data_IF_093470678767
#
_entry.id   IF_093470678767
#
_cell.length_a   1.000
_cell.length_b   1.000
_cell.length_c   1.000
_cell.angle_alpha   90.00
_cell.angle_beta   90.00
_cell.angle_gamma   90.00
#
_symmetry.space_group_name_H-M   'P 1'
#
loop_
_entity.id
_entity.type
_entity.pdbx_description
1 polymer ?
#
# COMPACT_ATOMS: atom_id res chain seq x y z
N UNK A 1 -34.08 -52.37 29.52
CA UNK A 1 -33.25 -51.36 29.31
C UNK A 1 -33.41 -51.04 28.20
N UNK A 2 -34.22 -49.71 27.66
CA UNK A 2 -34.57 -49.50 26.38
C UNK A 2 -33.45 -48.96 25.68
N UNK A 3 -33.27 -50.07 24.03
CA UNK A 3 -32.46 -49.58 23.31
C UNK A 3 -31.96 -48.27 23.02
N UNK A 4 -31.09 -47.57 23.49
CA UNK A 4 -30.72 -46.29 23.24
C UNK A 4 -30.21 -46.09 22.01
N UNK A 5 -30.78 -45.97 20.99
CA UNK A 5 -30.75 -45.65 19.61
C UNK A 5 -29.25 -44.87 19.33
N UNK A 6 -27.96 -44.79 18.94
CA UNK A 6 -26.51 -44.28 18.79
C UNK A 6 -27.08 -43.17 18.70
N UNK A 7 -26.91 -41.83 19.50
CA UNK A 7 -27.33 -40.43 18.63
C UNK A 7 -25.97 -39.85 18.18
N UNK A 8 -26.26 -39.15 16.59
CA UNK A 8 -25.74 -39.18 15.63
C UNK A 8 -24.97 -37.30 15.94
N UNK A 9 -23.95 -37.35 16.88
CA UNK A 9 -23.67 -35.59 16.32
C UNK A 9 -22.95 -35.26 15.41
N UNK A 10 -22.97 -34.57 14.85
CA UNK A 10 -22.66 -33.82 13.60
C UNK A 10 -21.94 -32.49 14.46
N UNK A 11 -20.69 -32.21 14.16
CA UNK A 11 -20.04 -30.62 14.49
C UNK A 11 -18.75 -30.94 14.33
N UNK A 12 -18.19 -29.48 14.73
CA UNK A 12 -16.46 -29.42 14.26
C UNK A 12 -16.15 -29.46 16.30
N UNK A 13 -15.07 -30.55 15.87
CA UNK A 13 -14.03 -30.48 17.40
C UNK A 13 -13.73 -29.73 18.06
N UNK A 14 -13.82 -28.79 18.83
CA UNK A 14 -13.37 -27.74 19.22
C UNK A 14 -12.63 -28.16 20.30
N UNK A 15 -11.53 -26.94 21.33
CA UNK A 15 -10.75 -27.29 22.34
C UNK A 15 -11.46 -26.39 23.11
N UNK A 16 -12.18 -26.83 24.32
CA UNK A 16 -12.53 -26.55 25.55
C UNK A 16 -11.77 -25.10 26.20
N UNK A 17 -12.10 -24.04 26.43
CA UNK A 17 -11.13 -22.86 26.48
C UNK A 17 -10.82 -23.06 27.70
N UNK A 18 -9.59 -23.31 28.52
CA UNK A 18 -8.94 -23.41 29.61
C UNK A 18 -9.71 -22.61 31.06
N UNK A 19 -10.75 -21.63 30.90
CA UNK A 19 -11.25 -20.75 31.64
C UNK A 19 -12.48 -21.55 31.99
N UNK A 20 -13.72 -22.37 31.26
CA UNK A 20 -14.41 -23.23 31.58
C UNK A 20 -14.59 -25.04 31.89
N UNK A 21 -12.44 -25.55 32.19
CA UNK A 21 -12.67 -26.63 32.82
C UNK A 21 -12.58 -26.87 33.99
N UNK A 22 -12.41 -25.65 35.17
CA UNK A 22 -13.06 -25.82 36.33
C UNK A 22 -14.16 -26.37 36.33
N UNK A 23 -15.03 -25.56 36.17
CA UNK A 23 -16.89 -25.40 35.95
C UNK A 23 -17.05 -26.65 35.34
N UNK A 24 -16.45 -27.25 34.58
CA UNK A 24 -16.96 -28.63 34.34
C UNK A 24 -16.52 -29.39 35.11
N UNK A 25 -15.00 -29.59 35.45
CA UNK A 25 -14.99 -30.57 36.46
C UNK A 25 -15.65 -30.63 38.06
N UNK A 26 -16.07 -29.34 38.31
CA UNK A 26 -17.09 -29.11 39.47
C UNK A 26 -18.62 -29.69 38.72
N UNK A 27 -18.90 -29.72 38.40
CA UNK A 27 -20.52 -30.29 37.82
C UNK A 27 -20.30 -31.99 37.79
N UNK A 28 -18.98 -32.40 37.31
CA UNK A 28 -18.43 -34.03 37.15
C UNK A 28 -18.43 -34.49 38.35
N UNK A 29 -17.80 -33.51 39.37
CA UNK A 29 -17.35 -33.89 41.03
C UNK A 29 -16.21 -34.31 40.47
N UNK A 30 -15.44 -33.98 39.45
CA UNK A 30 -13.81 -34.35 39.78
C UNK A 30 -13.03 -33.33 39.81
N UNK A 31 -11.67 -33.43 39.83
CA UNK A 31 -10.82 -32.53 39.45
C UNK A 31 -10.40 -32.36 37.94
N UNK A 32 -9.75 -30.66 37.75
CA UNK A 32 -9.52 -30.55 36.26
C UNK A 32 -8.76 -32.16 35.84
N UNK A 33 -7.48 -32.40 36.34
CA UNK A 33 -6.98 -33.17 35.85
C UNK A 33 -7.30 -34.52 35.53
N UNK A 34 -8.04 -35.02 36.69
CA UNK A 34 -9.23 -36.36 36.51
C UNK A 34 -10.39 -35.86 35.18
N UNK A 35 -10.57 -34.89 35.03
CA UNK A 35 -11.88 -34.33 33.97
C UNK A 35 -11.17 -34.70 32.74
N UNK A 36 -9.93 -34.23 32.28
CA UNK A 36 -9.21 -34.20 30.74
C UNK A 36 -8.60 -35.24 30.73
N UNK A 37 -8.23 -36.28 31.81
CA UNK A 37 -7.27 -37.65 31.78
C UNK A 37 -8.85 -38.12 30.81
N UNK A 38 -10.22 -38.37 31.06
CA UNK A 38 -11.09 -38.72 31.06
C UNK A 38 -12.07 -38.62 30.05
N UNK A 39 -12.35 -37.50 29.69
CA UNK A 39 -13.12 -36.73 28.85
C UNK A 39 -12.17 -36.17 27.81
N UNK A 40 -11.13 -35.57 27.95
CA UNK A 40 -10.25 -34.88 27.23
C UNK A 40 -10.61 -33.71 27.34
N UNK A 41 -9.55 -32.82 27.03
CA UNK A 41 -10.29 -30.85 26.30
C UNK A 41 -10.71 -30.71 25.02
N UNK A 42 -11.44 -31.47 24.98
CA UNK A 42 -12.29 -31.33 23.41
C UNK A 42 -13.89 -31.40 23.60
N UNK A 43 -14.24 -30.85 22.92
CA UNK A 43 -16.35 -30.51 22.55
C UNK A 43 -16.55 -30.42 21.02
N UNK A 44 -17.36 -30.91 20.96
CA UNK A 44 -17.96 -31.17 19.63
C UNK A 44 -19.22 -29.37 19.41
N UNK A 45 -18.62 -29.21 18.97
CA UNK A 45 -19.50 -27.28 18.35
C UNK A 45 -20.53 -28.22 17.61
N UNK A 46 -21.88 -28.20 17.89
CA UNK A 46 -22.99 -28.68 17.16
C UNK A 46 -23.49 -27.47 16.18
N UNK A 47 -23.11 -26.19 16.44
CA UNK A 47 -24.17 -25.44 16.41
C UNK A 47 -22.88 -24.49 15.29
N UNK A 48 -21.70 -25.17 15.13
CA UNK A 48 -20.65 -24.83 14.02
C UNK A 48 -20.59 -26.24 12.76
N UNK A 49 -20.95 -26.17 11.75
CA UNK A 49 -21.10 -27.06 10.54
C UNK A 49 -19.65 -27.24 9.80
N UNK A 50 -19.01 -28.32 8.98
CA UNK A 50 -18.01 -28.12 8.85
C UNK A 50 -18.07 -27.43 7.63
N UNK A 51 -19.50 -27.04 7.46
CA UNK A 51 -19.16 -25.70 5.60
C UNK A 51 -19.67 -24.41 6.36
N UNK A 52 -19.67 -24.11 7.47
CA UNK A 52 -18.97 -22.87 8.45
C UNK A 52 -17.29 -22.20 8.11
N UNK A 53 -16.64 -23.68 8.78
CA UNK A 53 -15.53 -23.39 8.63
C UNK A 53 -14.84 -23.65 6.79
N UNK A 54 -15.46 -24.18 6.15
CA UNK A 54 -14.92 -24.25 5.00
C UNK A 54 -15.31 -22.81 4.24
N UNK A 55 -16.27 -22.39 4.59
CA UNK A 55 -16.75 -21.04 4.51
C UNK A 55 -15.55 -19.93 4.74
N UNK A 56 -15.41 -20.35 5.99
CA UNK A 56 -14.54 -19.18 6.76
C UNK A 56 -12.61 -19.16 6.03
N UNK A 57 -12.40 -20.45 5.16
CA UNK A 57 -11.12 -20.53 4.81
C UNK A 57 -11.19 -20.29 3.07
N UNK A 58 -12.61 -20.61 2.67
CA UNK A 58 -12.77 -19.40 1.45
C UNK A 58 -12.76 -18.21 1.57
N UNK A 59 -13.27 -17.79 2.17
CA UNK A 59 -13.55 -16.02 2.12
C UNK A 59 -12.15 -15.65 2.36
N UNK A 60 -11.50 -16.25 3.37
CA UNK A 60 -9.85 -15.94 3.33
C UNK A 60 -9.00 -15.89 2.33
N UNK A 61 -9.23 -17.48 1.93
CA UNK A 61 -8.23 -17.44 0.05
C UNK A 61 -8.73 -16.77 -0.89
N UNK A 62 -9.92 -16.40 -0.83
CA UNK A 62 -10.76 -15.12 -1.88
C UNK A 62 -9.98 -13.50 -1.00
N UNK A 63 -9.85 -13.07 -0.02
CA UNK A 63 -9.23 -12.31 0.72
C UNK A 63 -7.36 -12.27 0.03
N UNK A 64 -6.97 -13.12 0.65
CA UNK A 64 -5.56 -12.77 0.36
C UNK A 64 -4.94 -13.13 -1.29
N UNK A 65 -6.05 -14.48 -2.66
CA UNK A 65 -5.67 -13.52 -3.63
C UNK A 65 -6.16 -12.28 -4.36
N UNK A 66 -7.21 -11.59 -3.44
CA UNK A 66 -7.36 -10.18 -4.29
C UNK A 66 -6.49 -9.17 -3.48
N UNK A 67 -6.03 -9.54 -2.60
CA UNK A 67 -4.62 -8.16 -2.34
C UNK A 67 -3.74 -8.71 -2.89
N UNK A 68 -3.49 -10.06 -3.77
CA UNK A 68 -2.07 -10.41 -4.43
C UNK A 68 -2.55 -9.79 -5.66
N UNK A 69 -3.44 -10.26 -6.33
CA UNK A 69 -3.65 -9.18 -7.43
C UNK A 69 -3.48 -7.77 -7.43
N UNK A 70 -4.34 -7.15 -6.53
CA UNK A 70 -3.89 -5.51 -6.11
C UNK A 70 -2.09 -5.44 -6.50
N UNK A 71 -1.93 -6.38 -5.33
CA UNK A 71 0.09 -5.91 -5.33
C UNK A 71 0.56 -6.27 -6.86
N UNK A 72 0.07 -6.94 -7.39
CA UNK A 72 0.82 -7.48 -9.11
C UNK A 72 0.51 -6.13 -9.77
N UNK A 73 -1.24 -5.96 -9.77
CA UNK A 73 -1.10 -4.62 -10.90
C UNK A 73 -0.99 -3.41 -10.30
N UNK A 74 -0.12 -3.28 -8.86
CA UNK A 74 0.22 -1.51 -8.45
C UNK A 74 1.73 -2.33 -8.79
N UNK A 75 2.46 -3.23 -8.91
CA UNK A 75 3.91 -3.39 -9.36
C UNK A 75 4.05 -3.45 -10.69
N UNK A 76 3.37 -4.01 -11.51
CA UNK A 76 3.04 -3.57 -13.47
C UNK A 76 2.91 -2.29 -13.74
N UNK A 77 2.19 -1.65 -12.88
CA UNK A 77 1.63 -0.08 -13.25
C UNK A 77 3.24 0.66 -12.78
N UNK A 78 3.61 0.49 -11.67
CA UNK A 78 4.81 0.95 -11.37
C UNK A 78 5.80 1.00 -12.21
N UNK A 79 6.41 -0.30 -12.77
CA UNK A 79 7.36 -0.91 -14.15
C UNK A 79 6.84 -0.35 -15.42
N UNK A 80 5.57 -0.12 -15.46
CA UNK A 80 5.01 0.51 -16.89
C UNK A 80 5.86 2.15 -16.87
N UNK A 81 5.53 2.82 -15.60
CA UNK A 81 5.94 4.09 -15.15
C UNK A 81 7.46 4.23 -15.37
N UNK A 82 8.07 3.71 -14.74
CA UNK A 82 9.20 3.48 -14.44
C UNK A 82 9.91 3.39 -16.06
N UNK A 83 9.58 2.46 -16.61
CA UNK A 83 10.34 2.12 -18.12
C UNK A 83 9.52 3.20 -19.31
N UNK A 84 8.85 4.43 -19.22
CA UNK A 84 8.31 5.35 -19.47
C UNK A 84 9.33 6.48 -19.34
N UNK A 85 9.63 6.78 -17.62
CA UNK A 85 10.57 7.37 -17.44
C UNK A 85 11.91 7.68 -17.85
N UNK A 86 12.27 5.86 -18.24
CA UNK A 86 13.47 5.86 -18.77
C UNK A 86 13.88 6.02 -20.04
N UNK A 87 12.73 5.68 -20.96
CA UNK A 87 12.68 6.04 -22.03
C UNK A 87 12.94 7.63 -22.49
N UNK A 88 12.40 8.17 -21.90
CA UNK A 88 12.40 9.89 -21.96
C UNK A 88 13.60 10.31 -21.90
N UNK A 89 14.44 9.80 -20.84
CA UNK A 89 15.67 10.38 -20.65
C UNK A 89 16.75 9.38 -21.87
N UNK A 90 16.21 8.82 -22.33
CA UNK A 90 17.12 7.92 -23.87
C UNK A 90 16.47 8.90 -24.57
N UNK A 91 15.25 9.03 -25.16
CA UNK A 91 15.13 10.09 -26.24
C UNK A 91 15.31 11.21 -26.18
N UNK A 92 15.88 11.89 -25.24
CA UNK A 92 16.75 13.11 -24.69
C UNK A 92 18.27 12.76 -24.73
N UNK A 93 18.74 11.71 -24.76
CA UNK A 93 20.10 11.63 -24.82
C UNK A 93 20.53 11.99 -23.65
N UNK A 94 19.94 11.90 -22.56
CA UNK A 94 20.01 12.28 -20.83
C UNK A 94 20.05 10.92 -20.23
N UNK A 95 20.32 9.67 -20.42
CA UNK A 95 19.99 8.28 -20.09
C UNK A 95 21.70 7.99 -19.11
N UNK A 96 22.38 8.24 -19.96
CA UNK A 96 24.34 7.98 -19.45
C UNK A 96 24.59 8.62 -18.29
N UNK A 97 24.08 10.18 -18.39
CA UNK A 97 24.27 11.24 -17.64
C UNK A 97 23.43 11.21 -16.43
N UNK A 98 22.24 10.99 -16.20
CA UNK A 98 21.95 10.24 -15.04
C UNK A 98 22.40 9.26 -14.39
N UNK A 99 22.62 8.10 -15.51
CA UNK A 99 23.00 7.38 -14.74
C UNK A 99 24.51 7.43 -14.40
N UNK A 100 25.72 8.22 -14.66
CA UNK A 100 26.37 8.63 -13.69
C UNK A 100 25.91 9.62 -12.49
N UNK A 101 25.29 10.70 -12.65
CA UNK A 101 24.86 11.02 -11.18
C UNK A 101 24.33 10.74 -10.83
N UNK A 102 23.69 9.55 -10.58
CA UNK A 102 23.21 8.49 -9.87
C UNK A 102 23.88 7.71 -8.94
N UNK A 103 25.08 7.09 -9.70
CA UNK A 103 25.90 6.90 -9.45
C UNK A 103 27.02 7.49 -8.31
N UNK A 104 27.12 8.55 -8.56
CA UNK A 104 27.58 9.68 -7.53
C UNK A 104 26.98 10.29 -6.78
N UNK A 105 26.24 10.48 -7.15
CA UNK A 105 24.96 11.20 -5.91
C UNK A 105 24.94 10.54 -4.17
N UNK A 106 25.24 11.73 -3.63
CA UNK A 106 24.66 11.44 -2.23
C UNK A 106 23.65 10.39 -1.44
N UNK A 107 24.39 9.53 -0.58
CA UNK A 107 23.61 8.42 -0.65
C UNK A 107 22.16 8.68 -0.29
N UNK A 108 21.75 7.35 -0.28
CA UNK A 108 20.15 7.37 -0.34
C UNK A 108 19.61 8.34 0.80
N UNK A 109 18.41 9.40 0.42
CA UNK A 109 17.75 10.08 1.15
C UNK A 109 16.95 8.99 1.72
N UNK A 110 16.68 8.11 3.12
CA UNK A 110 16.09 6.82 3.03
C UNK A 110 16.17 5.73 2.33
N UNK A 111 16.47 5.54 1.46
CA UNK A 111 16.44 4.40 0.87
C UNK A 111 15.89 4.45 -0.99
N UNK A 112 15.46 5.30 -0.70
CA UNK A 112 14.07 5.51 -1.86
C UNK A 112 14.41 6.88 -3.02
N UNK A 113 15.13 7.74 -2.13
CA UNK A 113 15.60 9.04 -3.04
C UNK A 113 16.86 9.27 -3.21
N UNK A 114 17.26 9.04 -4.83
CA UNK A 114 18.94 9.85 -4.66
C UNK A 114 18.73 11.00 -5.13
N UNK A 115 19.47 12.41 -5.04
CA UNK A 115 19.64 13.69 -5.64
C UNK A 115 21.44 13.56 -5.81
N UNK A 116 21.00 13.87 -7.15
CA UNK A 116 22.11 14.79 -7.45
C UNK A 116 22.22 16.19 -7.66
N UNK A 117 23.15 16.91 -8.53
CA UNK A 117 23.27 18.44 -8.84
C UNK A 117 22.48 18.79 -10.09
N UNK A 118 22.45 17.42 -10.65
CA UNK A 118 21.00 17.57 -11.84
C UNK A 118 20.15 16.91 -11.90
N UNK A 119 19.67 15.69 -11.09
CA UNK A 119 18.83 14.45 -11.44
C UNK A 119 18.54 14.59 -10.46
N UNK A 120 17.31 14.31 -10.06
CA UNK A 120 16.22 13.63 -9.00
C UNK A 120 15.90 12.07 -9.21
N UNK A 121 16.12 11.16 -8.42
CA UNK A 121 16.04 9.95 -8.30
C UNK A 121 14.91 9.74 -7.41
N UNK A 122 13.33 8.76 -7.37
CA UNK A 122 12.80 8.29 -6.87
C UNK A 122 11.95 6.87 -7.02
N UNK A 123 12.51 5.94 -6.48
CA UNK A 123 12.14 4.68 -6.64
C UNK A 123 10.39 4.37 -6.24
N UNK A 124 10.30 4.54 -5.38
CA UNK A 124 9.02 4.20 -4.66
C UNK A 124 7.72 5.66 -5.85
N UNK A 125 8.42 6.75 -6.58
CA UNK A 125 7.61 7.31 -7.18
C UNK A 125 7.61 7.30 -8.74
N UNK A 126 8.27 6.00 -9.28
CA UNK A 126 8.53 5.68 -10.68
C UNK A 126 9.61 7.10 -11.10
N UNK A 127 10.20 7.52 -10.40
CA UNK A 127 10.73 8.67 -11.07
C UNK A 127 12.09 9.42 -11.46
N UNK A 128 12.96 9.98 -12.14
CA UNK A 128 14.14 9.72 -12.73
C UNK A 128 14.11 10.92 -13.58
N UNK A 129 14.46 12.29 -13.46
CA UNK A 129 14.54 13.21 -13.88
C UNK A 129 15.40 14.29 -13.94
N UNK A 130 15.60 14.94 -14.68
CA UNK A 130 16.76 16.97 -14.37
C UNK A 130 15.67 17.06 -13.82
N UNK A 131 16.50 18.22 -12.65
CA UNK A 131 15.61 19.01 -11.49
C UNK A 131 15.25 20.17 -12.62
N UNK A 132 15.80 20.81 -13.83
CA UNK A 132 15.63 21.56 -14.64
C UNK A 132 13.99 21.30 -14.84
N UNK A 133 13.49 20.05 -15.17
CA UNK A 133 11.76 19.74 -15.74
C UNK A 133 10.97 20.32 -14.62
N UNK A 134 11.39 20.23 -13.03
CA UNK A 134 10.59 20.74 -12.23
C UNK A 134 9.94 22.19 -12.08
N UNK A 135 8.64 22.38 -12.28
CA UNK A 135 8.35 23.72 -11.96
C UNK A 135 7.70 23.97 -10.90
N UNK A 136 7.21 23.19 -9.65
CA UNK A 136 6.83 23.32 -8.88
C UNK A 136 7.30 22.64 -7.58
N UNK A 137 7.75 22.66 -6.99
CA UNK A 137 8.37 22.27 -6.09
C UNK A 137 7.57 22.83 -4.54
N UNK A 138 7.04 21.55 -3.53
CA UNK A 138 6.43 21.81 -2.02
C UNK A 138 6.79 20.72 -1.10
N UNK A 139 6.54 20.83 0.05
CA UNK A 139 6.85 19.48 0.89
C UNK A 139 5.40 19.92 1.96
N UNK A 140 4.94 18.75 2.14
CA UNK A 140 4.18 19.15 3.72
C UNK A 140 4.24 17.93 4.23
N UNK A 141 3.76 18.20 6.01
CA UNK A 141 3.58 16.93 6.75
C UNK A 141 2.58 15.80 7.07
N UNK A 142 2.84 14.87 7.01
CA UNK A 142 1.51 14.20 6.73
C UNK A 142 2.06 12.98 8.48
N UNK A 143 1.01 12.82 9.53
CA UNK A 143 1.52 11.70 9.95
C UNK A 143 2.89 10.97 9.84
N UNK A 144 3.79 11.29 11.27
CA UNK A 144 5.02 10.85 10.81
C UNK A 144 5.83 10.86 9.80
N UNK A 145 5.41 11.43 8.75
CA UNK A 145 6.19 11.67 7.40
C UNK A 145 5.95 12.84 6.68
N UNK A 146 7.12 13.06 5.76
CA UNK A 146 7.09 14.24 4.60
C UNK A 146 7.22 13.72 3.64
N UNK A 147 5.76 14.79 2.65
CA UNK A 147 5.19 13.97 1.32
C UNK A 147 6.12 15.52 0.78
N UNK A 148 7.12 15.29 -0.39
CA UNK A 148 7.25 15.94 -1.25
C UNK A 148 7.08 15.92 -2.50
N UNK A 149 6.44 16.86 -3.62
CA UNK A 149 5.48 16.96 -4.18
C UNK A 149 6.50 18.04 -5.62
N UNK A 150 6.95 17.18 -6.36
CA UNK A 150 7.83 17.27 -7.52
C UNK A 150 6.85 17.92 -9.23
N UNK A 151 6.21 18.78 -9.14
CA UNK A 151 5.50 18.91 -10.30
C UNK A 151 6.01 19.83 -11.45
N UNK A 152 6.25 18.58 -12.96
CA UNK A 152 6.88 18.71 -13.61
C UNK A 152 6.12 19.16 -14.87
N UNK A 153 6.59 19.93 -15.94
CA UNK A 153 6.32 20.41 -17.15
C UNK A 153 5.32 19.70 -17.82
N UNK A 154 5.07 18.37 -17.75
CA UNK A 154 4.54 17.32 -18.29
C UNK A 154 3.01 17.06 -17.57
N UNK A 155 3.15 17.91 -16.49
CA UNK A 155 1.78 17.43 -15.88
C UNK A 155 2.04 16.56 -14.81
N UNK A 156 2.69 15.76 -14.98
CA UNK A 156 3.05 15.09 -13.54
C UNK A 156 3.08 15.36 -12.31
N UNK A 157 2.81 14.98 -11.42
CA UNK A 157 3.25 15.48 -9.90
C UNK A 157 3.57 14.04 -9.03
N UNK A 158 5.00 13.75 -8.77
CA UNK A 158 5.41 13.01 -7.90
C UNK A 158 5.94 13.17 -6.68
N UNK A 159 5.37 12.15 -5.89
CA UNK A 159 5.41 12.18 -4.93
C UNK A 159 6.53 11.76 -4.04
N UNK A 160 7.76 12.03 -3.48
CA UNK A 160 8.56 11.70 -2.96
C UNK A 160 8.34 11.59 -1.11
N UNK A 161 8.17 10.25 -0.56
CA UNK A 161 8.05 10.15 0.98
C UNK A 161 8.92 10.12 1.77
N UNK A 162 9.27 10.87 2.76
CA UNK A 162 10.57 10.79 3.62
C UNK A 162 10.11 11.07 5.10
N UNK A 163 10.55 9.82 5.81
CA UNK A 163 10.14 9.47 6.80
C UNK A 163 11.74 9.17 7.71
N UNK A 164 11.65 9.39 9.49
CA UNK A 164 12.44 9.76 10.47
C UNK A 164 13.37 11.00 10.67
N UNK A 165 13.81 11.25 11.69
CA UNK A 165 13.84 12.96 12.17
C UNK A 165 14.23 13.63 11.22
N UNK A 166 14.76 12.92 9.93
CA UNK A 166 15.41 13.89 9.45
C UNK A 166 14.95 14.32 7.97
N UNK A 167 14.01 13.92 8.01
CA UNK A 167 12.79 14.06 7.17
C UNK A 167 12.51 15.87 6.40
N UNK A 168 12.31 16.94 7.76
CA UNK A 168 11.87 17.72 7.48
C UNK A 168 13.32 18.59 6.32
N UNK A 169 14.34 18.27 7.31
CA UNK A 169 15.86 18.55 6.60
C UNK A 169 16.08 17.94 5.11
N UNK A 170 16.06 16.60 4.78
CA UNK A 170 16.16 16.27 3.45
C UNK A 170 14.99 17.01 2.59
N UNK A 171 14.10 16.94 3.18
CA UNK A 171 12.76 18.05 2.41
C UNK A 171 13.30 19.01 1.57
N UNK A 172 13.87 20.75 2.79
CA UNK A 172 14.36 21.45 2.50
C UNK A 172 15.31 21.13 1.74
N UNK A 173 16.24 20.35 1.51
CA UNK A 173 17.17 20.48 0.69
C UNK A 173 17.17 20.20 -0.84
N UNK A 174 15.89 18.64 -0.92
CA UNK A 174 15.49 18.96 -2.26
C UNK A 174 14.98 20.02 -2.92
N UNK A 175 14.16 21.15 -2.15
CA UNK A 175 13.64 22.09 -2.48
C UNK A 175 14.58 22.86 -3.22
N UNK A 176 15.60 23.49 -2.17
CA UNK A 176 17.06 24.36 -2.30
C UNK A 176 17.64 24.05 -3.44
N UNK A 177 17.66 22.71 -4.03
CA UNK A 177 18.31 21.84 -4.91
C UNK A 177 18.14 22.14 -6.50
N UNK A 178 16.69 22.39 -6.38
CA UNK A 178 15.60 22.29 -7.59
C UNK A 178 15.58 23.43 -7.72
N UNK A 179 15.59 24.54 -6.42
CA UNK A 179 15.44 26.16 -6.69
C UNK A 179 16.99 26.26 -7.46
N UNK A 180 18.07 26.01 -7.15
CA UNK A 180 19.16 26.27 -7.22
C UNK A 180 19.59 25.47 -8.66
N UNK A 181 18.89 24.94 -9.36
CA UNK A 181 19.23 24.54 -10.77
C UNK A 181 17.89 24.94 -11.95
N UNK A 182 16.80 25.71 -10.64
CA UNK A 182 15.81 25.81 -12.06
C UNK A 182 15.67 26.89 -11.62
N UNK A 183 15.64 28.53 -11.61
CA UNK A 183 15.32 29.98 -11.29
C UNK A 183 13.73 30.17 -11.75
N UNK A 184 13.12 29.38 -12.40
CA UNK A 184 11.56 29.58 -12.86
C UNK A 184 11.17 28.74 -11.99
N UNK A 185 11.26 28.00 -11.25
CA UNK A 185 10.59 26.80 -10.24
C UNK A 185 9.80 27.88 -9.13
N UNK A 186 8.22 27.73 -9.34
CA UNK A 186 7.78 27.75 -8.29
C UNK A 186 8.03 26.87 -6.50
N UNK A 187 8.55 27.56 -5.55
CA UNK A 187 8.89 26.87 -4.26
C UNK A 187 7.74 27.35 -3.46
N UNK A 188 7.45 26.04 -2.24
CA UNK A 188 6.50 26.14 -1.27
C UNK A 188 4.79 25.95 -2.12
N UNK A 189 4.02 25.50 -1.37
CA UNK A 189 2.39 25.22 -1.47
C UNK A 189 1.69 26.37 -1.12
N UNK A 190 1.90 27.32 -1.80
CA UNK A 190 0.86 28.69 -1.84
C UNK A 190 -0.69 28.51 -2.98
N UNK A 191 -1.34 28.92 -2.81
CA UNK A 191 -2.00 29.22 -3.94
C UNK A 191 -1.96 29.82 -4.83
N UNK A 192 -1.22 31.32 -4.86
CA UNK A 192 -0.32 31.82 -5.91
C UNK A 192 0.20 30.42 -6.51
N UNK A 193 1.37 29.75 -6.26
CA UNK A 193 1.91 29.24 -7.06
C UNK A 193 0.85 27.94 -7.88
N UNK A 194 0.08 27.39 -6.86
CA UNK A 194 -0.98 26.62 -7.63
C UNK A 194 -1.71 26.73 -9.45
N UNK A 195 -1.93 28.79 -9.34
CA UNK A 195 -2.49 29.24 -10.06
C UNK A 195 -1.51 29.66 -11.46
N UNK A 196 0.02 29.70 -10.93
CA UNK A 196 0.77 30.00 -11.62
C UNK A 196 0.92 28.64 -12.65
N UNK A 197 1.13 27.81 -11.75
CA UNK A 197 1.45 26.41 -12.26
C UNK A 197 0.66 25.75 -13.43
N UNK A 198 -1.39 25.92 -12.62
CA UNK A 198 -1.88 25.31 -13.23
C UNK A 198 -2.59 26.16 -15.02
N UNK A 199 -1.57 27.10 -15.07
CA UNK A 199 -1.84 28.24 -16.33
C UNK A 199 -0.83 27.78 -17.15
N UNK A 200 0.30 27.50 -16.59
CA UNK A 200 1.68 26.89 -17.59
C UNK A 200 1.81 25.35 -17.92
N UNK A 201 0.40 24.85 -16.97
CA UNK A 201 0.22 23.48 -17.44
C UNK A 201 -1.05 23.08 -17.45
N UNK A 202 -1.98 23.76 -18.40
CA UNK A 202 -3.53 23.67 -18.20
C UNK A 202 -4.44 22.00 -18.54
N UNK A 203 -2.92 21.21 -19.09
CA UNK A 203 -3.61 19.18 -19.41
C UNK A 203 -3.91 18.90 -18.19
N UNK A 204 -3.35 19.69 -17.00
CA UNK A 204 -3.74 18.71 -15.77
C UNK A 204 -4.65 17.95 -15.39
N UNK A 205 -5.83 19.03 -15.28
CA UNK A 205 -6.96 19.07 -15.13
C UNK A 205 -8.03 17.61 -15.15
N UNK A 206 -7.77 17.39 -16.89
CA UNK A 206 -8.07 16.98 -17.51
C UNK A 206 -7.59 14.98 -17.28
N UNK A 207 -6.21 15.14 -16.82
CA UNK A 207 -5.57 13.68 -16.58
C UNK A 207 -6.03 13.22 -14.74
N UNK A 208 -5.93 14.25 -14.17
CA UNK A 208 -6.34 13.97 -12.85
C UNK A 208 -7.83 13.49 -12.57
N UNK A 209 -8.74 13.87 -13.66
CA UNK A 209 -9.99 13.98 -13.49
C UNK A 209 -10.44 12.34 -13.82
N UNK A 210 -9.41 12.28 -15.20
CA UNK A 210 -9.50 10.93 -16.01
C UNK A 210 -8.64 9.85 -15.07
N UNK A 211 -7.64 10.07 -14.31
CA UNK A 211 -7.16 8.92 -13.09
C UNK A 211 -8.34 8.63 -12.29
N UNK A 212 -8.89 9.47 -11.27
CA UNK A 212 -9.85 8.99 -10.29
C UNK A 212 -11.17 8.70 -11.03
N UNK A 213 -11.70 8.87 -12.66
CA UNK A 213 -12.60 8.02 -13.12
C UNK A 213 -12.21 6.69 -13.12
N UNK A 214 -10.74 6.34 -13.63
CA UNK A 214 -10.08 5.11 -13.93
C UNK A 214 -10.34 4.31 -12.17
N UNK A 215 -9.69 5.05 -11.33
CA UNK A 215 -9.67 4.29 -9.99
C UNK A 215 -11.30 4.33 -9.40
N UNK A 216 -12.03 5.20 -9.78
CA UNK A 216 -13.90 4.75 -9.14
C UNK A 216 -14.32 3.74 -9.79
N UNK A 217 -14.14 3.39 -11.27
CA UNK A 217 -14.25 2.43 -12.29
C UNK A 217 -13.49 0.87 -11.66
N UNK A 218 -12.59 0.99 -11.19
CA UNK A 218 -11.79 -0.57 -11.01
C UNK A 218 -12.23 -0.38 -9.62
N UNK A 219 -12.63 0.24 -8.48
CA UNK A 219 -13.26 0.36 -7.38
C UNK A 219 -14.47 -0.50 -7.42
N UNK A 220 -15.32 0.33 -8.08
CA UNK A 220 -16.38 -0.26 -8.32
C UNK A 220 -16.54 -2.06 -8.89
N UNK A 221 -15.57 -2.15 -10.21
CA UNK A 221 -15.46 -3.87 -10.54
C UNK A 221 -14.92 -4.69 -9.54
N UNK A 222 -13.82 -4.38 -8.33
CA UNK A 222 -13.66 -5.04 -7.40
C UNK A 222 -15.02 -5.30 -6.79
N UNK A 223 -15.51 -4.03 -6.24
CA UNK A 223 -16.50 -4.24 -5.27
C UNK A 223 -17.84 -5.10 -6.12
N UNK A 224 -17.97 -5.28 -7.21
CA UNK A 224 -19.13 -6.15 -7.77
C UNK A 224 -18.53 -7.66 -7.63
N UNK A 225 -17.51 -8.11 -7.98
CA UNK A 225 -16.63 -9.48 -7.91
C UNK A 225 -16.76 -9.75 -6.46
N UNK A 226 -16.61 -9.29 -5.63
CA UNK A 226 -16.60 -9.51 -4.04
C UNK A 226 -17.88 -9.51 -3.86
N UNK A 227 -18.80 -8.70 -4.26
CA UNK A 227 -20.34 -9.45 -3.80
C UNK A 227 -20.72 -10.23 -4.76
N UNK A 228 -20.39 -10.96 -6.10
CA UNK A 228 -21.04 -12.25 -6.49
C UNK A 228 -20.55 -13.76 -5.83
N UNK A 229 -18.67 -13.07 -5.54
CA UNK A 229 -18.46 -14.18 -4.68
C UNK A 229 -18.84 -14.67 -3.36
N UNK A 230 -18.98 -13.66 -3.17
CA UNK A 230 -19.83 -13.53 -1.74
C UNK A 230 -21.61 -14.67 -1.17
N UNK A 231 -22.55 -13.99 -2.40
CA UNK A 231 -23.49 -14.59 -2.86
C UNK A 231 -23.33 -15.79 -3.28
N UNK A 232 -22.70 -16.75 -4.03
CA UNK A 232 -22.24 -17.73 -4.60
C UNK A 232 -21.25 -18.75 -3.66
#
# INVERSE_FOLDING_TARGET
MPDELPVRLAGVLCTVPKAYLPDLAEVDGSTVEEYVDYYGDYYIDAAMTPADLNNGFRTGAVSAFAVGVILLLQSAVFSVQFRKELRRLEERGLLERAEYAFQNARGDLYGNVRLSDTFIYGRHAALARPLTDVLWVYWHEKTGAVDVHLLTADGRDCMLRLSGQTARRNAEEILQAVAARNSGVLVGRTRENGLRYDRQVPRIRQQRVRRIVLWAVWLAAAAAAFAVLALT
#
